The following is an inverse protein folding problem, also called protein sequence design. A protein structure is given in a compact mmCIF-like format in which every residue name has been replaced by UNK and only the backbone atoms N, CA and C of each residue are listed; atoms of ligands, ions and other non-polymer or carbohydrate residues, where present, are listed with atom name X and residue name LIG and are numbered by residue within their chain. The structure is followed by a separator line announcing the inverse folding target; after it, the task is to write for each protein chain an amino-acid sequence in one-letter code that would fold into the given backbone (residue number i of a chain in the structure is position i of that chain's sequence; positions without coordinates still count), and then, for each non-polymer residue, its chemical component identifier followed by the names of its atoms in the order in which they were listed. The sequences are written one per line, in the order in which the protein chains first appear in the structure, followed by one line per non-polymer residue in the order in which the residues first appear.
data_IF_649372405524
#
_entry.id   IF_649372405524
#
_cell.length_a   1.000
_cell.length_b   1.000
_cell.length_c   1.000
_cell.angle_alpha   90.00
_cell.angle_beta   90.00
_cell.angle_gamma   90.00
#
_symmetry.space_group_name_H-M   'P 1'
#
loop_
_entity.id
_entity.type
_entity.pdbx_description
1 polymer ?
#
# COMPACT_ATOMS: atom_id res chain seq x y z
N UNK A 1 -2.65 21.60 18.74
CA UNK A 1 -3.13 21.62 17.27
C UNK A 1 -2.60 22.24 16.17
N UNK A 2 -2.03 20.86 15.57
CA UNK A 2 -1.55 20.97 14.04
C UNK A 2 -2.60 21.75 13.25
N UNK A 3 -2.30 22.84 13.11
CA UNK A 3 -3.50 23.66 12.17
C UNK A 3 -4.34 22.63 11.11
N UNK A 4 -5.42 22.74 11.25
CA UNK A 4 -6.50 22.09 10.56
C UNK A 4 -6.11 22.43 8.73
N UNK A 5 -5.51 23.48 8.06
CA UNK A 5 -4.95 23.84 7.09
C UNK A 5 -3.58 22.83 6.41
N UNK A 6 -2.78 22.27 7.59
CA UNK A 6 -1.61 21.80 7.57
C UNK A 6 -2.46 20.48 7.18
N UNK A 7 -2.85 19.91 7.87
CA UNK A 7 -3.84 18.29 8.28
C UNK A 7 -4.08 18.54 6.41
N UNK A 8 -5.51 19.45 6.01
CA UNK A 8 -5.51 19.47 4.88
C UNK A 8 -4.39 19.05 3.76
N UNK A 9 -3.27 19.89 4.10
CA UNK A 9 -2.17 19.74 2.90
C UNK A 9 -1.30 18.70 3.22
N UNK A 10 -1.38 18.16 4.30
CA UNK A 10 -0.56 16.37 4.04
C UNK A 10 -1.64 15.34 3.45
N UNK A 11 -3.07 15.88 3.70
CA UNK A 11 -4.05 14.92 2.65
C UNK A 11 -4.05 15.08 1.53
N UNK A 12 -4.05 16.66 1.47
CA UNK A 12 -3.63 16.49 -0.63
C UNK A 12 -2.41 15.94 -1.10
N UNK A 13 -1.36 16.35 -0.51
CA UNK A 13 -0.66 15.63 -0.87
C UNK A 13 -0.31 14.51 -1.01
N UNK A 14 -0.66 13.64 0.23
CA UNK A 14 -0.93 11.76 0.48
C UNK A 14 -1.60 11.47 -0.90
N UNK A 15 -2.58 12.50 -1.50
CA UNK A 15 -3.92 12.01 -2.41
C UNK A 15 -2.98 12.28 -3.20
N UNK A 16 -2.45 13.23 -3.75
CA UNK A 16 -1.54 13.62 -5.37
C UNK A 16 -0.15 12.39 -5.01
N UNK A 17 0.34 12.05 -4.19
CA UNK A 17 1.21 11.12 -4.58
C UNK A 17 0.83 9.19 -5.35
N UNK A 18 -0.26 9.19 -4.05
CA UNK A 18 -0.98 8.23 -4.93
C UNK A 18 -1.71 8.13 -6.03
N UNK A 19 -2.30 8.99 -6.25
CA UNK A 19 -2.16 9.07 -7.63
C UNK A 19 -1.33 9.17 -8.84
N UNK A 20 -0.49 9.66 -8.54
CA UNK A 20 0.86 9.63 -8.98
C UNK A 20 1.50 8.23 -9.55
N UNK A 21 1.68 7.70 -8.43
CA UNK A 21 1.90 6.35 -8.30
C UNK A 21 0.84 5.34 -8.81
N UNK A 22 -0.71 5.35 -8.86
CA UNK A 22 -1.09 4.77 -9.97
C UNK A 22 -0.83 4.85 -11.36
N UNK A 23 -0.85 6.13 -11.88
CA UNK A 23 -0.92 6.51 -13.42
C UNK A 23 0.71 6.06 -13.47
N UNK A 24 1.87 5.84 -12.51
CA UNK A 24 3.03 5.85 -13.36
C UNK A 24 3.09 3.48 -13.47
N UNK A 25 2.10 3.40 -12.83
CA UNK A 25 1.86 1.50 -12.90
C UNK A 25 1.08 1.23 -13.74
N UNK A 26 -0.06 2.28 -13.96
CA UNK A 26 -0.64 2.11 -15.57
C UNK A 26 0.56 2.67 -16.76
N UNK A 27 1.37 3.30 -16.96
CA UNK A 27 2.12 3.81 -17.89
C UNK A 27 3.18 2.73 -18.29
N UNK A 28 3.61 2.37 -16.92
CA UNK A 28 4.78 1.11 -16.57
C UNK A 28 4.47 0.58 -17.66
N UNK A 29 2.64 -0.25 -17.19
CA UNK A 29 2.36 -1.93 -17.31
C UNK A 29 1.85 -1.47 -18.97
N UNK A 30 1.93 -0.60 -19.63
CA UNK A 30 1.26 0.15 -20.91
C UNK A 30 2.49 0.08 -21.85
N UNK A 31 3.82 0.82 -21.26
CA UNK A 31 5.05 0.47 -22.66
C UNK A 31 6.01 -1.22 -22.50
N UNK A 32 5.31 -2.33 -21.34
CA UNK A 32 6.08 -3.37 -21.58
C UNK A 32 5.34 -4.15 -22.69
N UNK A 33 6.05 -4.51 -24.00
CA UNK A 33 5.77 -5.53 -24.95
C UNK A 33 5.14 -6.77 -24.18
N UNK A 34 5.96 -7.36 -23.42
CA UNK A 34 5.74 -8.46 -22.21
C UNK A 34 4.69 -7.47 -21.89
N UNK A 35 4.00 -8.22 -20.92
CA UNK A 35 3.25 -8.35 -19.36
C UNK A 35 3.96 -9.20 -18.95
N UNK A 36 5.18 -8.87 -17.90
CA UNK A 36 5.84 -9.78 -17.00
C UNK A 36 4.37 -10.08 -16.03
N UNK A 37 3.48 -11.31 -16.06
CA UNK A 37 2.60 -11.91 -15.53
C UNK A 37 3.25 -11.92 -13.86
N UNK A 38 3.24 -10.72 -13.05
CA UNK A 38 3.59 -10.91 -11.99
C UNK A 38 2.27 -11.86 -10.80
N UNK A 39 2.54 -13.58 -11.17
CA UNK A 39 1.84 -14.38 -11.06
C UNK A 39 1.88 -14.28 -9.24
N UNK A 40 1.19 -14.76 -8.52
CA UNK A 40 0.87 -14.81 -7.03
C UNK A 40 1.71 -15.85 -6.57
N UNK A 41 2.09 -16.57 -6.91
CA UNK A 41 3.82 -17.36 -6.90
C UNK A 41 4.93 -16.68 -6.74
N UNK A 42 5.17 -16.03 -7.77
CA UNK A 42 6.65 -15.35 -7.58
C UNK A 42 6.27 -14.26 -6.25
N UNK A 43 5.12 -13.55 -5.76
CA UNK A 43 5.23 -12.40 -4.41
C UNK A 43 5.09 -13.67 -3.78
N UNK A 44 4.43 -14.19 -3.27
CA UNK A 44 3.87 -15.32 -2.59
C UNK A 44 4.97 -16.05 -1.49
N UNK A 45 5.78 -16.68 -2.44
CA UNK A 45 6.08 -18.02 -2.62
C UNK A 45 5.21 -19.20 -3.47
N UNK A 46 5.67 -20.10 -4.23
CA UNK A 46 4.90 -21.28 -4.03
C UNK A 46 6.11 -22.63 -3.79
N UNK A 47 5.32 -24.05 -3.31
CA UNK A 47 6.12 -24.96 -2.93
C UNK A 47 7.55 -25.30 -3.67
N UNK A 48 7.61 -24.70 -4.59
CA UNK A 48 8.97 -24.91 -6.01
C UNK A 48 9.96 -23.37 -5.63
N UNK A 49 9.39 -22.13 -4.95
CA UNK A 49 10.13 -21.00 -5.09
C UNK A 49 10.27 -21.00 -3.47
N UNK A 50 11.39 -21.21 -3.03
CA UNK A 50 12.23 -20.82 -1.56
C UNK A 50 12.28 -19.57 -1.05
N UNK A 51 11.16 -18.40 -2.16
CA UNK A 51 11.30 -17.30 -1.49
C UNK A 51 9.96 -16.61 -1.61
N UNK A 52 10.02 -15.20 -1.35
CA UNK A 52 8.52 -14.35 -1.24
C UNK A 52 7.89 -13.83 -0.05
N UNK A 53 7.50 -13.24 0.22
CA UNK A 53 6.63 -11.89 1.25
C UNK A 53 6.48 -12.88 2.57
N UNK A 54 6.12 -14.10 2.72
CA UNK A 54 5.59 -14.72 3.38
C UNK A 54 6.18 -15.73 4.30
N UNK A 55 7.74 -15.96 3.37
CA UNK A 55 9.35 -16.43 3.64
C UNK A 55 9.97 -16.05 4.26
N UNK A 56 10.69 -14.90 3.14
CA UNK A 56 11.74 -13.99 3.21
C UNK A 56 11.49 -12.76 4.07
N UNK A 57 10.27 -12.30 4.04
CA UNK A 57 9.83 -10.86 4.60
C UNK A 57 9.04 -11.10 5.44
N UNK A 58 8.73 -12.25 5.69
CA UNK A 58 7.70 -12.58 7.03
C UNK A 58 7.21 -11.14 8.36
N UNK A 59 8.46 -11.36 8.62
CA UNK A 59 8.95 -9.99 9.85
C UNK A 59 8.39 -8.52 8.67
N UNK A 60 8.55 -8.20 7.59
CA UNK A 60 8.22 -6.80 6.83
C UNK A 60 7.24 -7.15 6.82
N UNK A 61 6.44 -8.24 6.53
CA UNK A 61 4.78 -8.08 5.99
C UNK A 61 3.84 -8.16 7.54
N UNK A 62 4.04 -8.92 8.86
CA UNK A 62 3.66 -8.51 9.84
C UNK A 62 3.73 -7.23 10.33
N UNK A 63 4.67 -6.54 10.36
CA UNK A 63 4.91 -4.80 10.66
C UNK A 63 3.86 -4.05 9.95
N UNK A 64 3.43 -4.72 8.41
CA UNK A 64 2.81 -3.60 7.59
C UNK A 64 1.44 -3.86 8.25
N UNK A 65 1.08 -5.21 8.17
CA UNK A 65 -0.12 -5.43 8.50
C UNK A 65 -1.21 -4.72 9.90
N UNK A 66 0.16 -4.86 10.52
CA UNK A 66 -0.35 -4.57 12.03
C UNK A 66 -0.26 -2.57 11.73
N UNK A 67 0.60 -2.22 11.20
CA UNK A 67 0.15 -0.51 10.59
C UNK A 67 -1.23 -0.36 10.01
N UNK A 68 -1.58 -1.16 8.78
CA UNK A 68 -2.82 -1.45 8.22
C UNK A 68 -4.02 -1.63 9.01
N UNK A 69 -3.99 -2.66 10.38
CA UNK A 69 -5.00 -2.62 11.35
C UNK A 69 -5.25 -1.23 12.10
N UNK A 70 -4.14 -0.71 12.62
CA UNK A 70 -3.77 0.63 13.30
C UNK A 70 -4.80 1.57 12.34
N UNK A 71 -4.55 1.80 11.19
CA UNK A 71 -4.85 3.26 10.68
C UNK A 71 -6.19 2.75 10.28
N UNK A 72 -7.15 1.50 9.80
CA UNK A 72 -8.42 1.18 10.09
C UNK A 72 -9.10 1.27 11.41
N UNK A 73 -8.53 0.89 12.70
CA UNK A 73 -9.07 1.27 13.86
C UNK A 73 -8.95 2.71 13.97
N UNK A 74 -7.81 3.62 13.57
CA UNK A 74 -7.83 5.40 13.75
C UNK A 74 -8.95 5.62 12.91
N UNK A 75 -9.25 5.37 11.63
CA UNK A 75 -10.00 5.80 10.79
C UNK A 75 -11.83 5.38 10.94
N UNK A 76 -11.39 4.06 11.46
CA UNK A 76 -12.95 4.01 12.28
C UNK A 76 -13.09 5.18 13.47
N UNK A 77 -12.56 5.31 14.39
CA UNK A 77 -12.60 6.35 15.73
C UNK A 77 -12.46 7.26 15.17
N UNK A 78 -11.90 8.46 13.89
CA UNK A 78 -12.22 9.32 13.96
C UNK A 78 -13.91 9.63 13.06
N UNK A 79 -14.46 8.31 11.97
CA UNK A 79 -15.65 8.50 11.42
C UNK A 79 -16.75 8.73 12.60
N UNK A 80 -16.50 7.61 13.84
CA UNK A 80 -17.41 7.72 14.59
C UNK A 80 -17.08 9.27 15.75
N UNK A 81 -16.47 9.79 15.46
CA UNK A 81 -16.15 11.18 16.41
C UNK A 81 -17.19 12.51 15.47
N UNK A 82 -17.17 12.29 14.41
CA UNK A 82 -17.27 13.19 13.20
C UNK A 82 -19.17 12.42 13.35
N UNK A 83 -19.59 11.26 13.26
CA UNK A 83 -21.24 11.13 13.48
C UNK A 83 -21.97 11.19 14.43
#
# INVERSE_FOLDING_TARGET
MINKTFNLLIALLLFVVMFMALDNSYTDLAKKEEITAISIENIAGSPDIRGGIFSDFIFSFELLSLLLLAALIGALYVAKKEA
#
